data_IF_678454314484
#
_entry.id   IF_678454314484
#
_cell.length_a   1.000
_cell.length_b   1.000
_cell.length_c   1.000
_cell.angle_alpha   90.00
_cell.angle_beta   90.00
_cell.angle_gamma   90.00
#
_symmetry.space_group_name_H-M   'P 1'
#
loop_
_entity.id
_entity.type
_entity.pdbx_description
1 polymer ?
#
# COMPACT_ATOMS: atom_id res chain seq x y z
N UNK A 1 -21.31 -7.55 -18.89
CA UNK A 1 -19.81 -7.16 -18.02
C UNK A 1 -19.70 -7.67 -16.66
N UNK A 2 -18.36 -8.57 -17.41
CA UNK A 2 -18.35 -9.56 -16.00
C UNK A 2 -18.09 -8.47 -14.86
N UNK A 3 -17.94 -9.27 -13.69
CA UNK A 3 -17.57 -8.99 -12.30
C UNK A 3 -16.31 -8.44 -12.16
N UNK A 4 -15.34 -9.38 -12.95
CA UNK A 4 -13.86 -9.12 -12.79
C UNK A 4 -13.82 -7.59 -13.76
N UNK A 5 -13.91 -6.96 -14.67
CA UNK A 5 -14.06 -5.49 -14.95
C UNK A 5 -14.37 -4.81 -14.41
N UNK A 6 -15.55 -4.93 -13.83
CA UNK A 6 -16.32 -3.83 -12.86
C UNK A 6 -15.39 -3.58 -11.40
N UNK A 7 -14.24 -4.43 -11.42
CA UNK A 7 -13.32 -4.45 -9.88
C UNK A 7 -11.99 -3.87 -10.61
N UNK A 8 -11.65 -3.52 -12.18
CA UNK A 8 -10.78 -3.06 -13.10
C UNK A 8 -10.66 -1.72 -12.99
N UNK A 9 -12.02 -1.07 -13.39
CA UNK A 9 -12.44 -0.14 -13.61
C UNK A 9 -12.61 0.54 -12.50
N UNK A 10 -12.62 0.06 -10.94
CA UNK A 10 -12.45 0.83 -9.96
C UNK A 10 -11.11 0.80 -9.14
N UNK A 11 -9.85 0.65 -9.90
CA UNK A 11 -8.73 0.16 -9.31
C UNK A 11 -8.38 1.73 -9.78
N UNK A 12 -8.33 2.65 -10.64
CA UNK A 12 -8.34 4.02 -11.05
C UNK A 12 -8.27 4.71 -9.41
N UNK A 13 -9.65 4.71 -9.45
CA UNK A 13 -10.57 6.00 -7.85
C UNK A 13 -10.85 4.82 -6.94
N UNK A 14 -10.43 3.89 -6.08
CA UNK A 14 -11.71 3.11 -5.08
C UNK A 14 -12.11 3.75 -4.47
N UNK A 15 -13.35 3.54 -4.19
CA UNK A 15 -14.76 3.65 -3.23
C UNK A 15 -15.67 3.34 -2.38
N UNK A 16 -16.07 3.22 -1.12
CA UNK A 16 -16.74 2.20 -0.66
C UNK A 16 -16.54 0.91 -0.65
N UNK A 17 -17.18 -0.15 0.46
CA UNK A 17 -16.53 -1.57 0.46
C UNK A 17 -16.02 -2.11 -0.75
N UNK A 18 -16.71 -1.91 -1.82
CA UNK A 18 -16.16 -2.58 -3.41
C UNK A 18 -15.16 -1.85 -3.51
N UNK A 19 -14.65 -0.88 -3.42
CA UNK A 19 -12.92 0.10 -3.75
C UNK A 19 -12.00 -1.07 -2.70
N UNK A 20 -12.51 -0.90 -1.80
CA UNK A 20 -11.91 -1.46 -0.73
C UNK A 20 -11.41 -3.50 -0.53
N UNK A 21 -12.52 -3.54 -1.54
CA UNK A 21 -12.32 -5.07 -1.91
C UNK A 21 -10.97 -5.36 -3.03
N UNK A 22 -11.45 -4.15 -3.69
CA UNK A 22 -10.57 -4.13 -5.14
C UNK A 22 -9.07 -3.90 -4.55
N UNK A 23 -8.72 -3.04 -3.71
CA UNK A 23 -7.47 -2.49 -2.81
C UNK A 23 -6.99 -4.16 -2.20
N UNK A 24 -7.60 -4.50 -1.60
CA UNK A 24 -7.34 -6.18 -1.61
C UNK A 24 -6.94 -7.25 -2.26
N UNK A 25 -7.42 -6.92 -3.17
CA UNK A 25 -7.13 -8.02 -4.88
C UNK A 25 -5.95 -7.47 -5.32
N UNK A 26 -5.47 -6.38 -5.48
CA UNK A 26 -4.17 -5.28 -5.68
C UNK A 26 -3.74 -5.89 -5.05
N UNK A 27 -3.21 -5.39 -3.53
CA UNK A 27 -2.49 -6.01 -2.31
C UNK A 27 -1.64 -7.01 -2.50
N UNK A 28 -2.69 -8.42 -2.80
CA UNK A 28 -2.18 -9.72 -3.24
C UNK A 28 -1.73 -9.94 -4.35
N UNK A 29 -2.17 -9.48 -5.77
CA UNK A 29 -1.62 -9.89 -7.02
C UNK A 29 -0.50 -9.15 -7.10
N UNK A 30 0.18 -7.71 -6.60
CA UNK A 30 1.37 -7.22 -6.99
C UNK A 30 2.29 -7.38 -5.76
N UNK A 31 2.39 -8.37 -4.66
CA UNK A 31 2.88 -8.36 -3.41
C UNK A 31 4.27 -9.14 -4.35
N UNK A 32 4.01 -9.98 -4.83
CA UNK A 32 5.27 -11.08 -5.22
C UNK A 32 6.20 -10.49 -6.60
N UNK A 33 5.99 -9.08 -7.43
CA UNK A 33 6.46 -8.39 -8.03
C UNK A 33 7.08 -7.55 -7.14
N UNK A 34 6.23 -6.81 -5.97
CA UNK A 34 6.66 -5.45 -5.12
C UNK A 34 7.88 -6.06 -4.35
N UNK A 35 7.73 -6.89 -3.86
CA UNK A 35 8.75 -8.04 -2.85
C UNK A 35 9.95 -8.42 -3.89
N UNK A 36 10.11 -8.66 -5.02
CA UNK A 36 11.28 -9.20 -6.01
C UNK A 36 11.98 -7.63 -6.65
N UNK A 37 11.18 -6.77 -6.48
CA UNK A 37 11.67 -5.51 -6.78
C UNK A 37 12.55 -4.99 -5.35
N UNK A 38 11.95 -4.84 -4.43
CA UNK A 38 12.50 -4.19 -3.20
C UNK A 38 13.84 -5.13 -2.82
N UNK A 39 13.91 -6.35 -3.47
CA UNK A 39 14.75 -7.21 -2.95
C UNK A 39 16.62 -6.54 -4.67
N UNK A 40 16.01 -5.48 -5.16
CA UNK A 40 17.37 -5.47 -6.36
C UNK A 40 17.74 -4.01 -6.05
N UNK A 41 17.16 -3.33 -4.87
CA UNK A 41 17.58 -2.27 -4.27
C UNK A 41 18.15 -2.63 -2.64
N UNK A 42 18.98 -1.45 -2.29
CA UNK A 42 19.67 -1.81 -1.15
C UNK A 42 18.43 -0.77 -0.28
N UNK A 43 18.22 -0.88 0.75
CA UNK A 43 17.92 0.53 1.56
C UNK A 43 17.85 0.84 2.94
N UNK A 44 18.46 1.56 2.78
CA UNK A 44 18.87 1.78 4.61
C UNK A 44 18.25 1.58 5.39
N UNK A 45 18.55 1.17 7.05
CA UNK A 45 17.28 0.27 8.08
C UNK A 45 16.71 1.80 8.67
N UNK A 46 17.14 2.76 8.38
CA UNK A 46 17.36 4.45 9.12
C UNK A 46 16.54 5.09 7.89
N UNK A 47 15.91 4.35 6.35
CA UNK A 47 15.73 5.58 5.72
C UNK A 47 14.50 6.34 5.49
N UNK A 48 14.41 7.19 5.23
CA UNK A 48 13.04 8.10 5.43
C UNK A 48 12.50 7.79 3.54
N UNK A 49 11.72 7.28 3.63
CA UNK A 49 10.63 6.76 2.24
C UNK A 49 9.34 7.48 2.29
N UNK A 50 9.35 8.03 0.92
CA UNK A 50 7.95 8.53 -0.06
C UNK A 50 7.52 6.83 -1.10
N UNK A 51 6.15 6.53 -0.62
CA UNK A 51 5.24 5.91 -1.24
C UNK A 51 3.92 6.35 -1.81
N UNK A 52 3.99 6.58 -3.50
CA UNK A 52 3.62 7.52 -4.08
C UNK A 52 2.24 6.59 -4.72
N UNK A 53 0.93 6.56 -4.59
CA UNK A 53 0.20 5.90 -4.90
C UNK A 53 0.31 4.32 -4.21
N UNK A 54 -0.06 4.52 -2.37
CA UNK A 54 0.60 3.59 -1.66
C UNK A 54 -0.80 2.74 -1.35
N UNK A 55 -1.58 3.40 -2.32
CA UNK A 55 -3.32 2.09 -2.09
C UNK A 55 -3.09 1.78 -0.92
N UNK A 56 -3.81 0.57 -0.80
CA UNK A 56 -3.75 -0.18 0.20
C UNK A 56 -2.60 -0.82 0.87
N UNK A 57 -1.57 -0.04 1.13
CA UNK A 57 -1.04 0.01 2.00
C UNK A 57 0.21 -1.43 2.21
N UNK A 58 0.12 -2.25 1.26
CA UNK A 58 1.18 -3.46 1.42
C UNK A 58 2.40 -3.35 1.19
N UNK A 59 3.09 -2.13 0.26
CA UNK A 59 4.16 -1.75 -0.14
C UNK A 59 5.20 -0.84 1.34
N UNK A 60 3.70 -0.18 2.11
CA UNK A 60 4.41 0.40 3.07
C UNK A 60 4.42 -0.65 4.19
N UNK A 61 3.81 -1.35 4.15
CA UNK A 61 3.99 -2.77 5.54
C UNK A 61 5.40 -3.64 5.13
N UNK A 62 5.43 -3.83 4.02
CA UNK A 62 6.83 -4.11 3.89
C UNK A 62 7.98 -3.56 3.75
N UNK A 63 8.01 -2.12 3.76
CA UNK A 63 9.12 -1.13 4.28
C UNK A 63 9.17 -0.67 5.57
N UNK A 64 8.05 -1.14 6.30
CA UNK A 64 8.26 -0.79 7.48
C UNK A 64 8.85 -1.66 7.84
N UNK A 65 9.09 -3.10 8.05
CA UNK A 65 9.95 -3.80 8.13
C UNK A 65 10.73 -3.91 7.96
N UNK A 66 11.80 -3.45 6.82
CA UNK A 66 12.92 -3.41 6.18
C UNK A 66 13.92 -2.10 7.20
N UNK A 67 13.01 -1.19 7.50
CA UNK A 67 13.11 -0.17 7.97
C UNK A 67 12.54 0.36 9.20
N UNK A 68 13.44 -0.56 10.09
CA UNK A 68 12.93 -0.25 11.45
C UNK A 68 13.48 0.77 11.98
N UNK A 69 14.12 1.65 11.78
CA UNK A 69 14.70 2.98 12.41
C UNK A 69 14.09 4.31 11.86
N UNK A 70 13.92 4.13 10.82
CA UNK A 70 13.43 5.47 9.33
C UNK A 70 11.55 6.12 9.51
N UNK A 71 11.58 6.19 8.43
CA UNK A 71 10.13 6.85 8.84
C UNK A 71 9.39 6.91 7.19
N UNK A 72 8.23 6.15 7.32
CA UNK A 72 7.55 6.11 5.82
C UNK A 72 6.54 7.11 5.68
N UNK A 73 6.17 7.24 4.68
CA UNK A 73 5.14 8.26 4.18
C UNK A 73 4.72 7.60 2.85
N UNK A 74 3.21 7.68 3.71
CA UNK A 74 2.02 7.29 1.90
C UNK A 74 1.25 8.40 1.71
N UNK A 75 1.47 8.91 0.12
CA UNK A 75 0.94 9.56 -0.53
C UNK A 75 -0.73 8.41 -1.30
N UNK A 76 -1.48 8.95 -1.56
CA UNK A 76 -2.55 8.31 -2.71
C UNK A 76 -3.54 9.76 -2.45
N UNK A 77 -3.86 10.01 -3.90
CA UNK A 77 -5.35 10.45 -4.10
C UNK A 77 -6.93 10.47 -3.63
N UNK A 78 -6.50 8.44 -3.56
CA UNK A 78 -7.95 7.90 -3.27
C UNK A 78 -8.09 8.47 -1.83
N UNK A 79 -8.70 9.00 -1.21
CA UNK A 79 -9.06 9.18 0.35
C UNK A 79 -9.50 7.92 0.72
N UNK A 80 -9.95 6.29 0.36
CA UNK A 80 -10.42 5.21 0.67
C UNK A 80 -9.08 4.43 0.40
N UNK A 81 -8.34 4.86 -0.32
CA UNK A 81 -6.94 4.17 -0.37
C UNK A 81 -6.08 4.89 1.14
N UNK A 82 -5.98 5.86 1.05
CA UNK A 82 -5.38 6.61 2.46
C UNK A 82 -5.78 6.18 3.24
N UNK A 83 -7.26 5.64 3.62
CA UNK A 83 -7.72 5.21 4.68
C UNK A 83 -7.61 3.93 4.73
N UNK A 84 -7.42 2.75 4.11
CA UNK A 84 -7.09 1.36 3.98
C UNK A 84 -5.79 1.44 4.37
N UNK A 85 -4.64 1.98 4.05
CA UNK A 85 -3.57 2.18 4.22
C UNK A 85 -3.06 1.97 5.41
N UNK A 86 -4.00 3.41 5.95
CA UNK A 86 -3.96 3.60 7.55
C UNK A 86 -4.27 2.21 7.90
N UNK A 87 -5.31 1.85 7.91
CA UNK A 87 -5.93 0.72 9.00
C UNK A 87 -5.25 -0.67 8.45
N UNK A 88 -4.39 -0.90 7.32
CA UNK A 88 -3.65 -2.40 6.95
C UNK A 88 -1.99 -1.81 7.94
N UNK A 89 -1.78 -0.40 8.11
CA UNK A 89 -0.70 -0.22 9.25
C UNK A 89 -0.04 0.62 10.26
N UNK A 90 -2.06 0.20 10.84
CA UNK A 90 -2.69 1.36 12.51
C UNK A 90 -1.28 0.94 13.32
N UNK A 91 -0.78 -0.18 13.48
CA UNK A 91 0.25 -0.08 14.76
C UNK A 91 1.26 0.51 14.29
N UNK A 92 1.92 0.81 12.94
CA UNK A 92 2.82 2.33 12.44
C UNK A 92 2.44 3.51 12.80
N UNK A 93 1.33 3.76 12.20
CA UNK A 93 0.40 4.83 11.97
C UNK A 93 0.19 5.28 13.36
N UNK A 94 0.04 4.78 14.56
CA UNK A 94 -0.29 5.00 15.83
C UNK A 94 1.42 5.35 16.57
N UNK A 95 2.44 4.43 16.31
CA UNK A 95 3.45 5.00 16.36
C UNK A 95 4.42 6.02 15.69
N UNK A 96 3.47 6.77 14.96
CA UNK A 96 4.08 7.82 13.94
C UNK A 96 5.18 7.19 13.42
N UNK A 97 5.35 6.50 12.93
CA UNK A 97 6.56 5.93 12.03
C UNK A 97 6.27 5.81 10.31
#
# INVERSE_FOLDING_TARGET
MNILQRLIQKAKNPRGTIGSSMLCIMNAAHMRLTNWGLQKIHIRKDAITLDIGCGGGKTIHTLSKRIPFGKIYGIDYSDQAVENSKKANIQDVKKEK
#
